data_IF_521998874845
#
_entry.id   IF_521998874845
#
_cell.length_a   1.000
_cell.length_b   1.000
_cell.length_c   1.000
_cell.angle_alpha   90.00
_cell.angle_beta   90.00
_cell.angle_gamma   90.00
#
_symmetry.space_group_name_H-M   'P 1'
#
loop_
_entity.id
_entity.type
_entity.pdbx_description
1 polymer ?
#
# COMPACT_ATOMS: atom_id res chain seq x y z
N UNK A 1 8.51 13.26 -17.91
CA UNK A 1 7.53 13.32 -16.86
C UNK A 1 7.98 11.64 -16.24
N UNK A 2 8.51 11.38 -15.21
CA UNK A 2 8.85 10.32 -14.62
C UNK A 2 7.67 9.24 -14.14
N UNK A 3 6.54 9.12 -14.66
CA UNK A 3 5.22 8.68 -14.69
C UNK A 3 4.54 8.06 -15.82
N UNK A 4 5.36 8.54 -16.69
CA UNK A 4 4.85 8.53 -18.31
C UNK A 4 6.17 7.89 -19.56
N UNK A 5 5.92 6.64 -19.90
CA UNK A 5 6.93 5.87 -20.74
C UNK A 5 7.16 6.68 -22.44
N UNK A 6 7.44 6.27 -22.63
CA UNK A 6 8.15 6.93 -24.34
C UNK A 6 6.74 6.48 -25.07
N UNK A 7 5.89 5.46 -25.15
CA UNK A 7 4.65 5.32 -25.27
C UNK A 7 3.70 5.80 -24.70
N UNK A 8 3.58 6.65 -23.89
CA UNK A 8 2.47 7.90 -23.09
C UNK A 8 1.82 6.65 -22.08
N UNK A 9 2.13 5.61 -22.04
CA UNK A 9 1.83 4.74 -20.74
C UNK A 9 2.20 5.39 -19.57
N UNK A 10 1.07 5.11 -18.54
CA UNK A 10 1.72 5.34 -17.14
C UNK A 10 2.65 4.54 -16.68
N UNK A 11 3.53 4.97 -16.00
CA UNK A 11 4.72 3.78 -15.45
C UNK A 11 3.76 3.24 -13.95
N UNK A 12 3.32 1.74 -14.29
CA UNK A 12 2.69 1.03 -13.39
C UNK A 12 3.70 0.06 -12.70
N UNK A 13 3.19 -0.18 -11.54
CA UNK A 13 4.36 -0.97 -10.53
C UNK A 13 3.89 -2.10 -10.90
N UNK A 14 2.74 -2.47 -11.26
CA UNK A 14 2.32 -3.83 -11.47
C UNK A 14 2.58 -4.08 -13.03
N UNK A 15 2.88 -3.45 -13.32
CA UNK A 15 3.91 -3.81 -15.13
C UNK A 15 5.20 -4.22 -14.72
N UNK A 16 5.97 -3.39 -13.61
CA UNK A 16 7.40 -3.79 -13.42
C UNK A 16 7.62 -4.88 -12.43
N UNK A 17 6.45 -5.24 -11.60
CA UNK A 17 6.37 -6.44 -10.67
C UNK A 17 6.14 -7.49 -12.26
N UNK A 18 4.94 -7.51 -12.27
CA UNK A 18 4.90 -8.68 -13.67
C UNK A 18 6.10 -8.55 -14.25
N UNK A 19 7.08 -7.75 -14.50
CA UNK A 19 8.32 -7.92 -15.51
C UNK A 19 9.18 -8.56 -14.59
N UNK A 20 9.81 -8.18 -13.98
CA UNK A 20 10.52 -8.74 -12.90
C UNK A 20 9.95 -10.20 -12.63
N UNK A 21 8.87 -10.44 -12.37
CA UNK A 21 8.13 -11.98 -11.86
C UNK A 21 9.04 -12.74 -12.48
N UNK A 22 8.11 -12.16 -14.24
CA UNK A 22 9.15 -13.19 -15.49
C UNK A 22 10.81 -13.12 -15.48
N UNK A 23 11.63 -12.37 -15.39
CA UNK A 23 12.68 -12.27 -15.36
C UNK A 23 13.71 -13.05 -13.73
N UNK A 24 12.78 -13.11 -12.99
CA UNK A 24 13.10 -13.71 -11.61
C UNK A 24 13.71 -15.20 -11.72
N UNK A 25 12.92 -15.92 -12.60
CA UNK A 25 12.58 -17.57 -12.89
C UNK A 25 12.10 -17.81 -11.55
N UNK A 26 11.21 -17.44 -11.34
CA UNK A 26 10.50 -17.83 -10.17
C UNK A 26 10.93 -17.92 -8.42
N UNK A 27 12.14 -17.04 -7.97
CA UNK A 27 12.57 -16.57 -7.02
C UNK A 27 11.49 -15.21 -6.80
N UNK A 28 10.80 -14.65 -7.19
CA UNK A 28 9.88 -13.39 -7.00
C UNK A 28 7.97 -14.77 -6.59
N UNK A 29 7.89 -14.74 -6.05
CA UNK A 29 6.35 -14.96 -5.79
C UNK A 29 5.78 -13.68 -5.11
N UNK A 30 4.25 -13.79 -6.10
CA UNK A 30 3.31 -12.46 -5.48
C UNK A 30 2.24 -13.23 -4.71
N UNK A 31 1.80 -12.48 -3.95
CA UNK A 31 0.53 -13.13 -3.33
C UNK A 31 -0.60 -11.81 -2.95
N UNK A 32 -1.26 -12.25 -3.84
CA UNK A 32 -2.63 -10.86 -3.85
C UNK A 32 -3.70 -11.34 -2.70
N UNK A 33 -4.36 -10.26 -2.43
CA UNK A 33 -5.79 -10.72 -1.63
C UNK A 33 -5.42 -10.98 -0.11
N UNK A 34 -4.29 -11.27 -0.04
CA UNK A 34 -3.76 -11.65 1.52
C UNK A 34 -3.18 -10.40 2.39
N UNK A 35 -3.68 -10.30 3.24
CA UNK A 35 -3.56 -9.14 4.48
C UNK A 35 -2.60 -9.88 5.76
N UNK A 36 -1.76 -9.25 5.52
CA UNK A 36 -0.47 -9.26 6.50
C UNK A 36 -1.12 -8.92 7.93
N UNK A 37 -1.38 -9.51 8.97
CA UNK A 37 -1.78 -9.12 10.13
C UNK A 37 -1.08 -8.78 11.03
N UNK A 38 0.22 -9.20 11.63
CA UNK A 38 1.28 -9.35 12.36
C UNK A 38 2.64 -9.72 11.90
N UNK A 39 3.47 -9.32 12.37
CA UNK A 39 4.96 -10.04 12.50
C UNK A 39 5.19 -10.77 13.60
N UNK A 40 5.77 -11.44 13.58
CA UNK A 40 6.40 -12.13 14.89
C UNK A 40 7.82 -12.17 15.09
N UNK A 41 7.84 -12.23 16.33
CA UNK A 41 9.26 -11.90 16.49
C UNK A 41 10.10 -12.95 17.83
N UNK A 42 11.30 -13.24 17.52
CA UNK A 42 11.60 -13.84 19.00
C UNK A 42 12.09 -12.88 19.97
N UNK A 43 11.34 -13.22 21.34
CA UNK A 43 11.85 -12.67 22.46
C UNK A 43 13.15 -12.93 22.75
N UNK A 44 14.10 -12.52 22.48
CA UNK A 44 15.43 -12.69 23.07
C UNK A 44 16.19 -12.63 24.56
N UNK A 45 15.18 -12.31 25.29
CA UNK A 45 15.12 -12.07 26.73
C UNK A 45 15.74 -10.72 27.13
N UNK A 46 16.16 -10.46 28.23
CA UNK A 46 17.14 -9.49 28.73
C UNK A 46 18.64 -9.15 28.07
N UNK A 47 18.52 -8.33 27.25
CA UNK A 47 19.93 -8.54 26.31
C UNK A 47 20.14 -8.48 25.09
N UNK A 48 19.25 -9.31 24.37
CA UNK A 48 19.12 -9.42 22.83
C UNK A 48 18.43 -8.19 22.14
N UNK A 49 18.71 -7.78 20.84
CA UNK A 49 17.98 -7.28 19.92
C UNK A 49 17.01 -8.53 19.07
N UNK A 50 15.55 -7.94 19.27
CA UNK A 50 14.03 -8.94 19.18
C UNK A 50 14.75 -9.42 17.32
N UNK A 51 14.57 -10.52 16.90
CA UNK A 51 14.72 -10.70 15.32
C UNK A 51 13.12 -10.99 14.77
N UNK A 52 12.81 -10.91 14.29
CA UNK A 52 11.65 -10.98 13.10
C UNK A 52 11.82 -11.83 12.31
N UNK A 53 10.80 -13.47 12.67
CA UNK A 53 11.32 -14.67 11.59
C UNK A 53 10.19 -15.06 10.93
N UNK A 54 8.55 -14.47 11.12
CA UNK A 54 7.68 -15.10 10.23
C UNK A 54 7.14 -13.77 10.45
N UNK A 55 5.80 -13.55 9.17
CA UNK A 55 4.67 -12.66 8.98
C UNK A 55 3.42 -13.53 9.01
N UNK A 56 2.28 -13.49 9.75
CA UNK A 56 1.43 -13.65 10.01
C UNK A 56 0.49 -13.23 8.95
N UNK A 57 -0.61 -13.77 8.20
CA UNK A 57 -1.16 -13.36 6.71
C UNK A 57 -2.48 -14.30 6.86
N UNK A 58 -3.57 -13.79 6.50
CA UNK A 58 -4.81 -13.66 6.57
C UNK A 58 -5.69 -14.08 4.86
N UNK A 59 -5.48 -14.64 4.29
CA UNK A 59 -6.21 -14.62 3.04
C UNK A 59 -7.67 -14.48 3.10
N UNK A 60 -7.70 -13.77 1.56
CA UNK A 60 -9.50 -13.43 1.52
C UNK A 60 -9.82 -12.13 2.51
N UNK A 61 -8.86 -12.00 3.49
CA UNK A 61 -9.75 -10.94 4.52
C UNK A 61 -9.77 -9.61 3.70
N UNK A 62 -11.26 -9.08 3.78
CA UNK A 62 -10.95 -7.67 3.82
C UNK A 62 -10.47 -6.53 4.52
N UNK A 63 -9.58 -5.66 4.00
CA UNK A 63 -9.41 -4.66 4.13
C UNK A 63 -10.30 -3.72 5.30
N UNK A 64 -9.82 -2.84 6.58
CA UNK A 64 -10.64 -2.08 7.20
C UNK A 64 -11.76 -1.19 5.93
N UNK A 65 -10.52 -0.47 4.93
CA UNK A 65 -10.92 0.11 4.23
C UNK A 65 -11.66 -0.27 2.80
N UNK A 66 -11.77 -1.01 2.42
CA UNK A 66 -12.60 -2.24 1.49
C UNK A 66 -13.96 -1.64 1.89
N UNK A 67 -14.49 -1.31 0.23
CA UNK A 67 -16.53 -1.76 0.82
C UNK A 67 -16.71 -3.10 0.83
N UNK A 68 -16.27 -4.00 1.22
CA UNK A 68 -16.61 -5.60 1.63
C UNK A 68 -16.53 -5.62 3.05
N UNK A 69 -15.65 -4.73 3.85
CA UNK A 69 -15.39 -5.08 5.20
C UNK A 69 -16.76 -4.95 6.17
N UNK A 70 -16.96 -5.91 6.88
CA UNK A 70 -17.81 -5.82 7.81
C UNK A 70 -17.72 -6.78 9.57
N UNK A 71 -16.90 -5.22 9.87
CA UNK A 71 -16.12 -5.08 11.00
C UNK A 71 -15.29 -6.12 11.27
N UNK A 72 -15.24 -6.08 12.70
CA UNK A 72 -14.31 -6.89 13.34
C UNK A 72 -14.98 -8.85 13.04
N UNK A 73 -13.98 -9.13 12.58
CA UNK A 73 -14.36 -11.17 12.07
C UNK A 73 -13.34 -11.54 12.72
N UNK A 74 -13.43 -12.57 13.29
CA UNK A 74 -12.10 -13.90 13.52
C UNK A 74 -11.57 -14.01 12.08
N UNK A 75 -10.05 -13.50 12.16
CA UNK A 75 -9.78 -14.33 10.59
C UNK A 75 -9.04 -15.70 10.55
N UNK A 76 -9.05 -16.35 9.84
CA UNK A 76 -7.88 -18.11 9.69
C UNK A 76 -6.54 -17.70 9.19
N UNK A 77 -5.27 -17.51 10.03
CA UNK A 77 -4.05 -17.32 9.61
C UNK A 77 -3.21 -18.18 9.71
N UNK A 78 -2.35 -18.04 8.58
CA UNK A 78 -1.28 -18.67 7.89
C UNK A 78 0.22 -18.10 8.67
N UNK A 79 1.11 -18.66 8.61
CA UNK A 79 2.56 -17.78 9.06
C UNK A 79 3.42 -18.06 8.25
N UNK A 80 4.15 -17.15 7.36
CA UNK A 80 5.34 -17.30 6.15
C UNK A 80 6.16 -16.82 6.98
N UNK A 81 7.40 -17.88 6.73
CA UNK A 81 8.63 -17.68 7.62
C UNK A 81 9.70 -16.83 6.35
N UNK A 82 10.63 -15.90 7.19
CA UNK A 82 11.51 -15.06 6.83
C UNK A 82 13.08 -16.06 6.67
N UNK A 83 13.91 -15.88 5.76
CA UNK A 83 15.17 -16.24 6.51
C UNK A 83 16.71 -15.15 6.53
N UNK A 84 16.47 -14.15 5.91
CA UNK A 84 17.17 -13.05 6.18
C UNK A 84 16.61 -11.87 6.70
N UNK A 85 15.34 -11.22 6.25
CA UNK A 85 14.41 -9.85 6.24
C UNK A 85 12.97 -10.11 6.22
N UNK A 86 12.45 -9.18 6.80
CA UNK A 86 10.62 -8.60 6.91
C UNK A 86 10.88 -7.25 6.14
N UNK A 87 10.84 -7.08 5.37
CA UNK A 87 10.52 -5.26 4.92
C UNK A 87 8.75 -5.03 4.60
N UNK A 88 8.85 -4.13 5.58
CA UNK A 88 7.16 -3.94 5.94
C UNK A 88 7.52 -2.33 4.70
N UNK A 89 6.51 -2.44 3.69
CA UNK A 89 5.89 -1.31 2.74
C UNK A 89 4.47 -1.11 2.77
N UNK A 90 4.17 -1.55 3.77
CA UNK A 90 2.13 -1.07 4.07
C UNK A 90 1.86 0.37 3.99
N UNK A 91 1.22 1.42 4.31
CA UNK A 91 0.82 2.71 3.41
C UNK A 91 0.82 3.24 5.02
N UNK A 92 1.38 4.53 5.81
CA UNK A 92 1.40 4.81 6.91
C UNK A 92 0.38 4.67 7.92
N UNK A 93 -0.82 4.14 7.79
CA UNK A 93 -2.13 3.77 8.09
C UNK A 93 -1.57 2.65 8.53
N UNK A 94 -1.16 1.61 7.83
CA UNK A 94 -1.15 0.08 8.23
C UNK A 94 0.12 -0.53 8.92
N UNK A 95 1.07 0.49 8.61
CA UNK A 95 1.86 0.25 9.14
C UNK A 95 2.24 0.09 10.81
N UNK A 96 1.76 1.13 11.10
CA UNK A 96 1.72 1.04 12.79
C UNK A 96 0.62 -0.44 13.05
N UNK A 97 -0.38 -0.72 12.56
CA UNK A 97 -0.98 -1.47 12.96
C UNK A 97 -0.03 -3.17 12.42
N UNK A 98 0.70 -2.98 11.74
CA UNK A 98 1.59 -4.37 11.53
C UNK A 98 2.50 -4.99 12.74
N UNK A 99 2.82 -3.41 13.49
CA UNK A 99 3.95 -3.39 14.63
C UNK A 99 3.37 -3.90 15.98
N UNK A 100 2.62 -4.78 15.51
CA UNK A 100 1.71 -5.09 16.67
C UNK A 100 2.87 -5.47 17.74
N UNK A 101 2.89 -4.96 19.24
CA UNK A 101 3.86 -4.94 20.39
C UNK A 101 4.88 -4.54 20.21
N UNK A 102 5.45 -3.13 18.76
CA UNK A 102 6.56 -2.65 19.07
C UNK A 102 6.11 -1.13 19.00
N UNK A 103 5.98 -0.38 20.05
CA UNK A 103 5.46 0.83 20.24
C UNK A 103 5.04 1.31 21.69
N UNK A 104 4.30 2.65 22.06
CA UNK A 104 4.81 2.67 23.47
C UNK A 104 3.83 1.47 24.39
N UNK A 105 4.48 1.59 25.60
CA UNK A 105 4.22 0.28 26.66
C UNK A 105 2.51 0.82 27.10
N UNK A 106 2.49 1.56 27.56
CA UNK A 106 1.05 2.36 28.37
C UNK A 106 -0.02 1.51 27.12
N UNK A 107 0.28 2.43 25.76
CA UNK A 107 -0.73 2.40 24.84
C UNK A 107 -0.83 1.05 24.63
N UNK A 108 0.11 -0.24 23.85
CA UNK A 108 -0.23 -1.75 24.22
C UNK A 108 -0.44 -1.92 25.08
N UNK A 109 -0.28 -2.00 26.29
CA UNK A 109 -0.74 -2.58 27.46
C UNK A 109 -3.02 -1.87 27.39
N UNK A 110 -2.96 -1.11 27.45
CA UNK A 110 -4.51 -1.03 27.61
C UNK A 110 -5.03 -1.46 26.28
N UNK A 111 -4.50 -2.12 25.17
CA UNK A 111 -4.91 -2.54 24.32
C UNK A 111 -4.56 -4.45 24.33
N UNK A 112 -4.17 -4.71 26.04
CA UNK A 112 -4.29 -6.05 25.61
C UNK A 112 -2.63 -6.68 24.78
N UNK A 113 -1.93 -5.55 23.97
CA UNK A 113 -0.99 -6.06 23.54
C UNK A 113 -0.07 -6.46 24.00
N UNK A 114 1.21 -7.82 24.17
CA UNK A 114 2.26 -7.58 24.94
C UNK A 114 3.56 -6.87 24.19
N UNK A 115 3.52 -5.90 25.20
CA UNK A 115 4.36 -5.28 24.98
C UNK A 115 6.33 -6.26 24.38
N UNK A 116 7.01 -6.27 23.06
CA UNK A 116 7.86 -6.32 22.62
C UNK A 116 9.47 -5.26 22.29
N UNK A 117 8.78 -4.40 22.10
CA UNK A 117 9.94 -3.37 22.19
C UNK A 117 9.31 -1.78 22.20
N UNK A 118 9.87 -1.34 23.40
CA UNK A 118 9.26 0.30 23.79
C UNK A 118 9.88 1.00 23.05
N UNK A 119 9.17 1.68 21.82
CA UNK A 119 9.26 2.53 21.01
C UNK A 119 8.52 4.25 21.05
N UNK A 120 8.61 5.21 22.21
CA UNK A 120 7.92 6.16 22.26
C UNK A 120 7.58 6.56 20.89
N UNK A 121 6.58 7.78 20.68
CA UNK A 121 6.04 7.61 19.68
C UNK A 121 6.80 9.46 19.63
N UNK A 122 7.17 9.93 20.49
CA UNK A 122 7.90 11.42 20.33
C UNK A 122 9.62 10.92 20.29
N UNK A 123 9.99 11.09 19.15
CA UNK A 123 11.67 11.04 18.65
C UNK A 123 12.25 10.09 18.31
N UNK A 124 13.21 9.97 17.80
CA UNK A 124 14.28 9.67 16.64
C UNK A 124 14.29 7.74 17.41
N UNK A 125 14.28 6.66 17.44
CA UNK A 125 15.20 6.15 17.50
C UNK A 125 16.67 6.05 16.96
N UNK A 126 17.87 6.50 17.37
CA UNK A 126 18.97 5.90 17.15
C UNK A 126 19.37 5.11 18.38
N UNK A 127 19.74 3.65 17.61
CA UNK A 127 20.00 2.89 18.89
C UNK A 127 19.90 1.31 18.62
N UNK A 128 18.60 1.10 18.13
CA UNK A 128 18.19 -0.09 17.71
C UNK A 128 19.26 -0.86 16.43
N UNK A 129 19.84 -2.03 16.41
CA UNK A 129 20.83 -2.28 16.04
C UNK A 129 20.36 -3.10 15.18
N UNK A 130 19.18 -3.37 14.58
CA UNK A 130 18.07 -4.01 13.95
C UNK A 130 16.63 -3.58 13.25
N UNK A 131 16.26 -2.57 13.80
CA UNK A 131 15.18 -1.86 13.30
C UNK A 131 15.14 -0.92 13.11
N UNK A 132 15.12 -0.13 11.75
CA UNK A 132 15.31 0.84 11.38
C UNK A 132 13.52 1.30 11.10
N UNK A 133 13.15 2.44 12.05
CA UNK A 133 11.93 2.87 12.00
C UNK A 133 11.83 4.22 11.62
N UNK A 134 11.12 4.65 10.99
CA UNK A 134 11.22 6.46 10.73
C UNK A 134 9.48 6.63 10.73
N UNK A 135 9.29 7.38 11.86
CA UNK A 135 7.96 7.87 11.82
C UNK A 135 8.46 9.48 11.83
N UNK A 136 7.97 9.99 10.37
CA UNK A 136 7.92 11.21 10.69
C UNK A 136 6.17 11.34 11.03
N UNK A 137 6.17 12.26 12.05
CA UNK A 137 4.34 11.96 12.38
C UNK A 137 3.48 12.13 11.31
N UNK A 138 2.42 11.54 11.50
CA UNK A 138 1.27 11.73 10.69
C UNK A 138 1.11 13.11 9.76
N UNK A 139 1.77 12.81 8.93
CA UNK A 139 1.69 14.64 7.79
C UNK A 139 1.14 14.04 6.59
N UNK A 140 -0.37 14.43 6.65
CA UNK A 140 -0.99 14.52 5.28
C UNK A 140 -0.84 16.00 4.82
N UNK A 141 -1.13 16.11 3.38
CA UNK A 141 -1.85 17.31 2.34
C UNK A 141 -3.53 18.03 3.08
N UNK A 142 -3.50 18.76 3.34
CA UNK A 142 -4.62 19.38 3.35
C UNK A 142 -5.43 19.38 1.91
N UNK A 143 -6.47 19.09 1.23
CA UNK A 143 -6.57 19.29 -0.20
C UNK A 143 -8.15 19.94 -0.02
N UNK A 144 -8.24 21.25 -0.68
CA UNK A 144 -9.40 22.06 -0.66
C UNK A 144 -9.97 22.25 -1.99
N UNK A 145 -10.71 21.57 -2.71
CA UNK A 145 -11.51 21.42 -3.87
C UNK A 145 -12.48 22.72 -4.13
N UNK A 146 -11.75 22.91 -5.63
CA UNK A 146 -12.30 24.40 -5.74
C UNK A 146 -13.33 24.13 -7.13
N UNK A 147 -14.66 24.23 -7.22
CA UNK A 147 -15.51 23.53 -8.14
C UNK A 147 -15.61 24.54 -9.01
N UNK A 148 -15.50 24.92 -10.46
CA UNK A 148 -16.29 25.74 -10.79
C UNK A 148 -16.63 25.05 -12.15
N UNK A 149 -17.93 26.00 -12.67
CA UNK A 149 -19.03 25.88 -13.69
C UNK A 149 -18.13 26.47 -14.87
N UNK A 150 -17.93 26.09 -16.03
CA UNK A 150 -17.22 27.37 -17.27
C UNK A 150 -18.46 27.51 -17.87
N UNK A 151 -18.06 29.19 -18.64
CA UNK A 151 -19.36 29.61 -19.31
C UNK A 151 -19.79 28.77 -20.51
N UNK A 152 -18.74 28.24 -20.85
CA UNK A 152 -18.99 27.81 -22.14
C UNK A 152 -18.38 26.03 -22.14
N UNK A 153 -19.08 25.40 -22.71
CA UNK A 153 -18.45 23.45 -22.98
C UNK A 153 -17.05 23.32 -23.33
N UNK A 154 -16.27 23.12 -22.84
CA UNK A 154 -14.92 22.89 -23.28
C UNK A 154 -14.73 21.74 -24.31
N UNK A 155 -14.23 21.41 -25.29
CA UNK A 155 -14.18 21.05 -26.72
C UNK A 155 -13.43 19.75 -26.06
N UNK A 156 -12.57 19.45 -25.43
CA UNK A 156 -11.55 18.26 -24.36
C UNK A 156 -12.47 16.84 -24.38
N UNK A 157 -13.60 17.20 -24.02
CA UNK A 157 -14.85 16.45 -23.03
C UNK A 157 -15.71 15.76 -24.29
N UNK A 158 -15.93 16.51 -25.38
CA UNK A 158 -16.56 16.59 -27.13
C UNK A 158 -16.61 14.73 -27.44
N UNK A 159 -18.21 14.41 -27.09
CA UNK A 159 -18.35 12.59 -27.43
C UNK A 159 -17.71 11.57 -26.26
N UNK A 160 -16.97 11.93 -25.12
CA UNK A 160 -16.11 11.37 -23.94
C UNK A 160 -17.37 10.95 -22.85
N UNK A 161 -17.66 10.04 -22.75
CA UNK A 161 -19.10 9.31 -21.23
C UNK A 161 -18.25 9.13 -20.20
N UNK A 162 -17.35 9.04 -20.46
CA UNK A 162 -16.54 9.22 -18.90
C UNK A 162 -16.66 7.88 -18.09
N UNK A 163 -17.04 6.66 -18.64
CA UNK A 163 -17.51 5.40 -18.39
C UNK A 163 -16.17 4.45 -18.60
N UNK A 164 -15.90 3.26 -17.53
CA UNK A 164 -15.06 2.36 -17.63
C UNK A 164 -14.89 1.15 -18.40
N UNK A 165 -16.01 1.57 -19.55
CA UNK A 165 -15.57 0.37 -20.32
C UNK A 165 -15.06 1.03 -21.92
N UNK A 166 -14.40 0.55 -22.85
CA UNK A 166 -14.39 1.27 -24.03
C UNK A 166 -15.22 0.93 -25.32
N UNK A 167 -16.32 -0.07 -24.42
CA UNK A 167 -17.87 -0.12 -25.00
C UNK A 167 -18.57 1.02 -24.72
N UNK A 168 -18.43 1.70 -23.81
CA UNK A 168 -19.66 2.46 -23.09
C UNK A 168 -19.00 4.29 -23.19
N UNK A 169 -17.70 4.20 -23.24
CA UNK A 169 -16.82 5.55 -23.74
C UNK A 169 -15.69 5.08 -25.43
N UNK A 170 -16.53 6.28 -26.38
CA UNK A 170 -15.87 6.15 -27.59
C UNK A 170 -14.15 6.31 -26.83
N UNK A 171 -14.09 7.74 -26.33
CA UNK A 171 -12.49 8.31 -26.19
C UNK A 171 -11.60 7.27 -25.08
N UNK A 172 -12.16 6.47 -24.67
CA UNK A 172 -11.30 5.56 -23.57
C UNK A 172 -11.06 4.12 -24.74
N UNK A 173 -12.28 3.85 -25.43
CA UNK A 173 -11.38 2.98 -27.13
C UNK A 173 -10.46 3.43 -27.98
N UNK A 174 -10.85 5.20 -28.19
CA UNK A 174 -9.89 5.79 -29.12
C UNK A 174 -8.58 5.91 -28.16
N UNK A 175 -8.24 6.30 -27.06
CA UNK A 175 -6.86 6.18 -26.23
C UNK A 175 -6.37 4.49 -26.35
N UNK A 176 -7.28 3.59 -25.93
CA UNK A 176 -6.39 2.19 -26.00
C UNK A 176 -5.98 2.15 -27.51
N UNK A 177 -7.04 2.08 -28.38
CA UNK A 177 -6.44 2.22 -29.88
C UNK A 177 -5.46 2.57 -30.68
N UNK A 178 -5.32 4.38 -30.29
CA UNK A 178 -4.39 5.00 -30.29
C UNK A 178 -2.89 5.40 -30.38
N UNK A 179 -3.04 4.26 -29.60
CA UNK A 179 -1.60 4.50 -28.63
C UNK A 179 -1.81 5.58 -27.48
N UNK A 180 -2.53 5.47 -26.70
CA UNK A 180 -2.90 6.46 -25.47
C UNK A 180 -2.77 7.30 -25.73
N UNK A 181 -3.19 8.56 -27.15
CA UNK A 181 -3.35 9.47 -27.09
C UNK A 181 -5.22 9.99 -26.94
N UNK A 182 -5.48 11.14 -26.02
CA UNK A 182 -6.04 12.27 -25.53
C UNK A 182 -5.92 12.33 -23.90
N UNK A 183 -7.91 12.97 -23.53
CA UNK A 183 -7.87 13.24 -21.93
C UNK A 183 -7.22 12.54 -21.38
N UNK A 184 -7.69 10.84 -21.75
CA UNK A 184 -7.39 10.10 -20.68
C UNK A 184 -5.05 9.78 -20.56
N UNK A 185 -4.58 10.62 -20.93
CA UNK A 185 -3.02 10.59 -21.00
C UNK A 185 -2.91 11.92 -20.17
N UNK A 186 -3.58 12.20 -20.26
CA UNK A 186 -3.30 13.97 -18.51
C UNK A 186 -3.54 13.35 -17.15
N UNK A 187 -2.59 13.75 -16.33
CA UNK A 187 -2.34 13.36 -14.84
C UNK A 187 -3.97 14.15 -14.34
N UNK A 188 -4.74 12.98 -13.82
CA UNK A 188 -5.78 13.69 -13.06
C UNK A 188 -7.55 12.72 -14.12
N UNK A 189 -7.28 12.34 -15.23
CA UNK A 189 -8.39 12.07 -16.28
C UNK A 189 -7.62 10.51 -16.27
N UNK A 190 -6.92 9.65 -16.13
CA UNK A 190 -5.92 8.15 -15.93
C UNK A 190 -6.55 7.41 -14.85
N UNK A 191 -7.39 6.49 -14.92
CA UNK A 191 -7.60 5.65 -13.93
C UNK A 191 -7.46 4.77 -14.21
#
# INVERSE_FOLDING_TARGET
SFTIDDHHNRSSVRDHLVRVKKSSHGRLQLALDMLATKVVMCDPGSGGSPVVYTVEIAPDAALPVASNFDGKERLETDLITARHEVIISVCVFQSPQLLSGIGDQNELSRHGIRHIVHLPTTSKVRGTPQVHYFIQGNADHDEVALIWTLKKNHTVFNGCTVLYTPKDDPCLKYWTESGHQNLYSAAGFSS
#
